data_IF_679131398777
#
_entry.id   IF_679131398777
#
_cell.length_a   1.000
_cell.length_b   1.000
_cell.length_c   1.000
_cell.angle_alpha   90.00
_cell.angle_beta   90.00
_cell.angle_gamma   90.00
#
_symmetry.space_group_name_H-M   'P 1'
#
loop_
_entity.id
_entity.type
_entity.pdbx_description
1 polymer ?
2 polymer ?
3 non-polymer ?
4 water ?
#
# COMPACT_ATOMS: atom_id res chain seq x y z
N UNK A 2 0.92 12.85 -17.19
CA UNK A 2 0.27 11.66 -16.56
C UNK A 2 0.27 10.42 -17.47
N UNK A 3 0.93 10.46 -18.65
CA UNK A 3 1.05 9.44 -19.67
C UNK A 3 1.55 8.10 -19.22
N UNK A 5 1.75 6.15 -16.39
CA UNK A 5 0.77 5.31 -15.63
C UNK A 5 -0.44 5.01 -16.49
N UNK A 6 -1.05 6.07 -17.09
CA UNK A 6 -2.23 5.94 -17.98
C UNK A 6 -1.94 4.91 -19.08
N UNK A 7 -0.72 5.00 -19.76
CA UNK A 7 -0.36 3.97 -20.83
C UNK A 7 -0.18 2.59 -20.27
N UNK A 9 -1.55 1.14 -17.67
CA UNK A 9 -2.84 0.59 -17.22
C UNK A 9 -3.71 0.05 -18.33
N UNK A 10 -3.66 0.70 -19.51
CA UNK A 10 -4.44 0.36 -20.70
C UNK A 10 -4.08 -0.94 -21.38
N UNK A 11 -2.84 -1.48 -21.28
CA UNK A 11 -2.47 -2.74 -21.96
C UNK A 11 -2.81 -4.08 -21.34
N UNK A 12 -2.93 -5.12 -22.22
CA UNK A 12 -3.26 -6.57 -22.04
C UNK A 12 -4.41 -7.07 -22.92
N UNK B 9 -19.58 -11.79 -13.87
CA UNK B 9 -18.26 -11.20 -14.09
C UNK B 9 -18.05 -9.97 -13.19
N UNK B 10 -18.99 -9.70 -12.26
CA UNK B 10 -18.91 -8.55 -11.38
C UNK B 10 -18.35 -8.82 -9.98
N UNK B 11 -17.55 -7.87 -9.51
CA UNK B 11 -16.96 -7.83 -8.18
C UNK B 11 -18.06 -7.83 -7.09
N UNK B 12 -19.23 -7.23 -7.40
CA UNK B 12 -20.34 -7.14 -6.43
C UNK B 12 -21.15 -8.43 -6.20
N UNK B 13 -20.91 -9.47 -7.02
CA UNK B 13 -21.59 -10.77 -6.91
C UNK B 13 -20.67 -11.83 -6.26
N UNK B 14 -19.45 -11.42 -5.85
CA UNK B 14 -18.54 -12.36 -5.19
C UNK B 14 -18.99 -12.66 -3.78
N UNK B 15 -18.81 -13.93 -3.34
CA UNK B 15 -19.03 -14.34 -1.95
C UNK B 15 -17.77 -13.88 -1.22
N UNK B 16 -17.78 -13.93 0.11
CA UNK B 16 -16.62 -13.53 0.92
C UNK B 16 -15.42 -14.42 0.63
N UNK B 17 -15.64 -15.73 0.43
CA UNK B 17 -14.58 -16.67 0.07
C UNK B 17 -13.99 -16.36 -1.32
N UNK B 18 -14.84 -16.04 -2.31
CA UNK B 18 -14.39 -15.70 -3.67
C UNK B 18 -13.57 -14.41 -3.68
N UNK B 19 -13.98 -13.43 -2.84
CA UNK B 19 -13.25 -12.16 -2.70
C UNK B 19 -11.84 -12.45 -2.16
N UNK B 20 -11.73 -13.22 -1.07
CA UNK B 20 -10.42 -13.57 -0.47
C UNK B 20 -9.55 -14.28 -1.52
N UNK B 21 -10.13 -15.28 -2.23
CA UNK B 21 -9.40 -16.02 -3.28
C UNK B 21 -8.91 -15.10 -4.37
N UNK B 22 -9.76 -14.15 -4.83
CA UNK B 22 -9.39 -13.16 -5.86
C UNK B 22 -8.23 -12.28 -5.37
N UNK B 23 -8.29 -11.84 -4.10
CA UNK B 23 -7.23 -10.98 -3.53
C UNK B 23 -5.91 -11.74 -3.36
N UNK B 24 -5.97 -13.01 -2.93
CA UNK B 24 -4.75 -13.80 -2.74
C UNK B 24 -4.09 -14.07 -4.08
N UNK B 25 -4.91 -14.37 -5.11
CA UNK B 25 -4.46 -14.62 -6.48
C UNK B 25 -3.86 -13.37 -7.15
N UNK B 26 -4.28 -12.17 -6.72
CA UNK B 26 -3.82 -10.89 -7.26
C UNK B 26 -2.40 -10.53 -6.83
N UNK B 27 -1.89 -11.20 -5.78
CA UNK B 27 -0.61 -10.90 -5.14
C UNK B 27 0.55 -10.73 -6.11
N UNK B 28 1.33 -9.65 -5.95
CA UNK B 28 2.46 -9.44 -6.86
C UNK B 28 3.62 -10.38 -6.55
N UNK B 29 4.61 -10.48 -7.46
CA UNK B 29 5.79 -11.32 -7.16
C UNK B 29 6.62 -10.76 -6.00
N UNK B 30 7.37 -11.67 -5.36
CA UNK B 30 8.27 -11.30 -4.28
C UNK B 30 9.56 -10.83 -4.95
N UNK B 31 10.04 -9.65 -4.57
CA UNK B 31 11.27 -9.10 -5.14
C UNK B 31 12.41 -9.12 -4.14
N UNK B 32 13.64 -9.26 -4.65
CA UNK B 32 14.87 -9.18 -3.88
C UNK B 32 15.53 -7.86 -4.26
N UNK B 33 16.17 -7.19 -3.27
CA UNK B 33 16.90 -5.94 -3.43
C UNK B 33 18.12 -6.18 -4.36
N UNK B 34 18.70 -5.11 -4.97
CA UNK B 34 19.88 -5.27 -5.85
C UNK B 34 21.06 -5.95 -5.14
N UNK B 35 21.52 -7.07 -5.74
CA UNK B 35 22.58 -7.97 -5.23
C UNK B 35 23.90 -7.31 -4.79
N UNK B 36 24.47 -7.84 -3.68
CA UNK B 36 25.74 -7.46 -3.04
C UNK B 36 26.10 -5.95 -2.97
N UNK B 37 25.48 -5.17 -2.05
CA UNK B 37 25.84 -3.75 -1.94
C UNK B 37 27.06 -3.53 -1.06
N UNK B 38 27.81 -2.42 -1.29
CA UNK B 38 29.00 -2.08 -0.53
C UNK B 38 28.72 -1.62 0.91
N UNK B 39 29.62 -1.97 1.83
CA UNK B 39 29.51 -1.62 3.25
C UNK B 39 30.44 -0.46 3.63
N UNK B 40 29.95 0.55 4.40
CA UNK B 40 28.61 0.69 4.98
C UNK B 40 27.63 1.43 4.06
N UNK B 41 26.47 1.83 4.62
CA UNK B 41 25.43 2.55 3.89
C UNK B 41 25.66 4.06 3.93
N UNK B 42 25.61 4.71 2.76
CA UNK B 42 25.67 6.15 2.69
C UNK B 42 24.22 6.61 2.52
N UNK B 43 23.96 7.90 2.70
CA UNK B 43 22.63 8.46 2.51
C UNK B 43 22.19 8.22 1.07
N UNK B 44 23.10 8.40 0.09
CA UNK B 44 22.82 8.17 -1.32
C UNK B 44 22.60 6.69 -1.63
N UNK B 45 23.46 5.77 -1.09
CA UNK B 45 23.31 4.34 -1.38
C UNK B 45 22.05 3.70 -0.78
N UNK B 46 21.69 4.10 0.47
CA UNK B 46 20.46 3.61 1.12
C UNK B 46 19.24 4.09 0.35
N UNK B 47 19.19 5.40 0.03
CA UNK B 47 18.09 5.97 -0.75
C UNK B 47 17.97 5.32 -2.11
N UNK B 48 19.10 5.08 -2.77
CA UNK B 48 19.15 4.42 -4.08
C UNK B 48 18.56 3.02 -4.04
N UNK B 49 18.94 2.22 -3.03
CA UNK B 49 18.42 0.86 -2.85
C UNK B 49 16.92 0.86 -2.60
N UNK B 50 16.47 1.72 -1.67
CA UNK B 50 15.05 1.80 -1.30
C UNK B 50 14.18 2.28 -2.44
N UNK B 51 14.63 3.29 -3.21
CA UNK B 51 13.83 3.82 -4.33
C UNK B 51 13.85 2.90 -5.54
N UNK B 52 14.98 2.19 -5.80
CA UNK B 52 15.04 1.21 -6.88
C UNK B 52 14.01 0.08 -6.58
N UNK B 53 13.97 -0.36 -5.32
CA UNK B 53 13.04 -1.40 -4.88
C UNK B 53 11.61 -0.89 -5.04
N UNK B 54 11.30 0.34 -4.51
CA UNK B 54 9.98 0.96 -4.62
C UNK B 54 9.52 1.08 -6.07
N UNK B 55 10.43 1.51 -7.02
CA UNK B 55 10.05 1.60 -8.44
C UNK B 55 9.72 0.23 -9.04
N UNK B 56 10.50 -0.80 -8.69
CA UNK B 56 10.21 -2.14 -9.22
C UNK B 56 8.89 -2.67 -8.66
N UNK B 57 8.63 -2.40 -7.37
CA UNK B 57 7.35 -2.80 -6.75
C UNK B 57 6.18 -2.08 -7.38
N UNK B 58 6.36 -0.80 -7.75
CA UNK B 58 5.30 0.00 -8.39
C UNK B 58 4.88 -0.58 -9.72
N UNK B 59 5.85 -1.09 -10.48
CA UNK B 59 5.58 -1.74 -11.78
C UNK B 59 4.63 -2.93 -11.54
N UNK B 60 4.94 -3.78 -10.55
CA UNK B 60 4.11 -4.94 -10.22
C UNK B 60 2.79 -4.53 -9.55
N UNK B 61 2.78 -3.38 -8.87
CA UNK B 61 1.56 -2.88 -8.22
C UNK B 61 0.45 -2.62 -9.20
N UNK B 62 0.80 -2.10 -10.38
CA UNK B 62 -0.14 -1.79 -11.45
C UNK B 62 -0.90 -3.08 -11.84
N UNK B 63 -0.18 -4.17 -12.04
CA UNK B 63 -0.73 -5.48 -12.39
C UNK B 63 -1.58 -6.03 -11.28
N UNK B 64 -1.14 -5.86 -10.02
CA UNK B 64 -1.90 -6.26 -8.85
C UNK B 64 -3.25 -5.50 -8.81
N UNK B 65 -3.21 -4.16 -8.93
CA UNK B 65 -4.42 -3.32 -8.88
C UNK B 65 -5.46 -3.74 -9.93
N UNK B 66 -4.98 -4.12 -11.13
CA UNK B 66 -5.84 -4.58 -12.23
C UNK B 66 -6.56 -5.90 -11.88
N UNK B 67 -6.01 -6.67 -10.94
CA UNK B 67 -6.60 -7.93 -10.49
C UNK B 67 -7.48 -7.75 -9.22
N UNK B 68 -7.51 -6.53 -8.65
CA UNK B 68 -8.36 -6.27 -7.46
C UNK B 68 -9.81 -6.14 -7.96
N UNK B 69 -10.75 -7.00 -7.46
CA UNK B 69 -12.14 -6.92 -7.95
C UNK B 69 -12.71 -5.51 -7.93
N UNK B 70 -13.25 -5.09 -9.06
CA UNK B 70 -13.85 -3.77 -9.20
C UNK B 70 -12.97 -2.68 -9.77
N UNK B 71 -11.64 -2.83 -9.68
CA UNK B 71 -10.71 -1.79 -10.15
C UNK B 71 -10.81 -1.49 -11.65
N UNK B 72 -10.81 -2.54 -12.48
CA UNK B 72 -10.87 -2.36 -13.94
C UNK B 72 -12.24 -1.89 -14.46
N UNK B 73 -13.25 -1.86 -13.59
CA UNK B 73 -14.59 -1.34 -13.95
C UNK B 73 -14.55 0.20 -14.01
N UNK B 74 -13.55 0.82 -13.33
CA UNK B 74 -13.43 2.28 -13.31
C UNK B 74 -12.82 2.80 -14.59
N UNK B 75 -12.94 4.11 -14.83
CA UNK B 75 -12.31 4.77 -15.98
C UNK B 75 -10.80 4.74 -15.76
N UNK B 76 -10.04 4.89 -16.86
CA UNK B 76 -8.58 4.89 -16.81
C UNK B 76 -8.07 6.08 -15.97
N UNK B 77 -8.73 7.26 -16.10
CA UNK B 77 -8.43 8.47 -15.33
C UNK B 77 -8.61 8.18 -13.82
N UNK B 78 -9.68 7.44 -13.47
CA UNK B 78 -9.93 7.11 -12.07
C UNK B 78 -8.96 6.08 -11.52
N UNK B 79 -8.58 5.07 -12.33
CA UNK B 79 -7.60 4.06 -11.92
C UNK B 79 -6.27 4.77 -11.64
N UNK B 80 -5.89 5.73 -12.50
CA UNK B 80 -4.67 6.51 -12.35
C UNK B 80 -4.77 7.30 -11.03
N UNK B 81 -5.92 7.94 -10.76
CA UNK B 81 -6.05 8.73 -9.54
C UNK B 81 -5.91 7.88 -8.29
N UNK B 82 -6.57 6.70 -8.27
CA UNK B 82 -6.51 5.83 -7.09
C UNK B 82 -5.09 5.37 -6.80
N UNK B 83 -4.37 4.96 -7.84
CA UNK B 83 -2.98 4.52 -7.69
C UNK B 83 -2.08 5.64 -7.25
N UNK B 84 -2.23 6.85 -7.87
CA UNK B 84 -1.40 8.00 -7.48
C UNK B 84 -1.67 8.38 -6.04
N UNK B 85 -2.86 8.15 -5.57
CA UNK B 85 -3.13 8.49 -4.20
C UNK B 85 -2.56 7.50 -3.17
N UNK B 86 -2.77 6.21 -3.45
CA UNK B 86 -2.49 5.12 -2.54
C UNK B 86 -1.12 4.45 -2.62
N UNK B 87 -0.32 4.71 -3.66
CA UNK B 87 0.91 3.94 -3.87
C UNK B 87 1.82 3.76 -2.66
N UNK B 88 2.14 4.85 -1.96
CA UNK B 88 3.07 4.74 -0.83
C UNK B 88 2.41 4.07 0.37
N UNK B 89 1.09 4.27 0.58
CA UNK B 89 0.39 3.57 1.66
C UNK B 89 0.44 2.07 1.42
N UNK B 90 0.28 1.66 0.13
CA UNK B 90 0.31 0.24 -0.27
C UNK B 90 1.72 -0.32 -0.10
N UNK B 91 2.75 0.42 -0.50
CA UNK B 91 4.14 -0.06 -0.26
C UNK B 91 4.37 -0.23 1.25
N UNK B 92 3.93 0.76 2.04
CA UNK B 92 4.13 0.72 3.49
C UNK B 92 3.39 -0.41 4.20
N UNK B 93 2.14 -0.68 3.80
CA UNK B 93 1.40 -1.77 4.45
C UNK B 93 2.07 -3.14 4.15
N UNK B 94 2.60 -3.28 2.94
CA UNK B 94 3.32 -4.48 2.52
C UNK B 94 4.56 -4.62 3.38
N UNK B 95 5.33 -3.54 3.53
CA UNK B 95 6.53 -3.54 4.37
C UNK B 95 6.23 -3.93 5.83
N UNK B 96 5.19 -3.32 6.39
CA UNK B 96 4.77 -3.52 7.78
C UNK B 96 4.36 -4.99 8.00
N UNK B 97 3.63 -5.56 7.02
CA UNK B 97 3.24 -6.97 7.03
C UNK B 97 4.48 -7.89 7.03
N UNK B 98 5.43 -7.64 6.12
CA UNK B 98 6.64 -8.46 5.99
C UNK B 98 7.52 -8.39 7.24
N UNK B 99 7.50 -7.24 7.94
CA UNK B 99 8.32 -6.96 9.12
C UNK B 99 7.74 -7.47 10.45
N UNK B 100 6.50 -7.99 10.45
CA UNK B 100 5.86 -8.49 11.68
C UNK B 100 6.68 -9.55 12.40
N UNK B 101 7.34 -10.46 11.66
CA UNK B 101 8.17 -11.52 12.26
C UNK B 101 9.61 -11.10 12.58
N UNK B 102 9.93 -9.80 12.40
CA UNK B 102 11.25 -9.22 12.67
C UNK B 102 11.16 -8.01 13.62
N UNK B 103 10.89 -8.24 14.91
CA UNK B 103 10.77 -7.08 15.86
C UNK B 103 12.00 -6.19 15.84
N UNK B 104 11.76 -4.87 15.83
CA UNK B 104 12.83 -3.86 15.79
C UNK B 104 13.48 -3.66 14.43
N UNK B 105 13.06 -4.42 13.41
CA UNK B 105 13.64 -4.34 12.07
C UNK B 105 12.58 -4.23 10.98
N UNK B 106 12.98 -3.73 9.79
CA UNK B 106 12.09 -3.64 8.64
C UNK B 106 12.58 -4.52 7.52
N UNK B 107 11.74 -5.46 7.08
CA UNK B 107 12.12 -6.36 6.01
C UNK B 107 11.68 -5.77 4.68
N UNK B 108 12.53 -4.91 4.12
CA UNK B 108 12.25 -4.27 2.82
C UNK B 108 12.13 -5.33 1.73
N UNK B 109 13.04 -6.32 1.78
CA UNK B 109 13.06 -7.48 0.90
C UNK B 109 13.73 -8.63 1.68
N UNK B 110 13.61 -9.89 1.24
CA UNK B 110 14.23 -10.98 2.01
C UNK B 110 15.74 -10.83 2.24
N UNK B 111 16.45 -10.10 1.35
CA UNK B 111 17.91 -9.83 1.42
C UNK B 111 18.19 -8.38 1.85
N UNK B 112 17.16 -7.70 2.40
CA UNK B 112 17.35 -6.32 2.85
C UNK B 112 16.53 -6.10 4.12
N UNK B 113 17.14 -6.46 5.26
CA UNK B 113 16.55 -6.34 6.59
C UNK B 113 17.30 -5.25 7.33
N UNK B 114 16.62 -4.12 7.58
CA UNK B 114 17.23 -2.95 8.23
C UNK B 114 16.74 -2.71 9.64
N UNK B 115 17.64 -2.31 10.53
CA UNK B 115 17.27 -1.97 11.92
C UNK B 115 17.13 -0.46 11.98
N UNK B 116 16.54 0.08 13.08
CA UNK B 116 16.34 1.53 13.23
C UNK B 116 17.62 2.38 13.13
N UNK B 117 18.76 1.84 13.61
CA UNK B 117 20.04 2.53 13.56
C UNK B 117 20.58 2.63 12.14
N UNK B 118 20.21 1.67 11.27
CA UNK B 118 20.59 1.72 9.87
C UNK B 118 19.79 2.82 9.16
N UNK B 119 18.60 3.13 9.70
CA UNK B 119 17.74 4.21 9.22
C UNK B 119 18.42 5.56 9.36
N UNK B 120 19.27 5.71 10.40
CA UNK B 120 20.04 6.94 10.68
C UNK B 120 21.02 7.33 9.56
N UNK B 121 21.25 6.44 8.57
CA UNK B 121 22.14 6.71 7.44
C UNK B 121 21.58 7.79 6.51
N UNK B 122 20.25 8.02 6.57
CA UNK B 122 19.54 9.01 5.77
C UNK B 122 18.91 10.03 6.70
N UNK B 123 19.14 11.32 6.44
CA UNK B 123 18.56 12.41 7.23
C UNK B 123 17.02 12.30 7.20
N UNK B 124 16.39 12.38 8.38
CA UNK B 124 14.94 12.30 8.56
C UNK B 124 14.29 10.94 8.40
N UNK B 125 15.07 9.88 8.12
CA UNK B 125 14.60 8.51 7.90
C UNK B 125 14.23 7.74 9.20
N UNK B 126 15.04 7.85 10.25
CA UNK B 126 14.79 7.16 11.51
C UNK B 126 13.39 7.43 12.10
N UNK B 127 12.86 8.66 11.93
CA UNK B 127 11.53 9.03 12.42
C UNK B 127 10.43 8.23 11.70
N UNK B 128 10.60 8.04 10.38
CA UNK B 128 9.69 7.24 9.52
C UNK B 128 9.81 5.78 9.87
N UNK B 129 11.06 5.28 10.03
CA UNK B 129 11.31 3.89 10.43
C UNK B 129 10.58 3.59 11.74
N UNK B 130 10.63 4.53 12.71
CA UNK B 130 9.98 4.35 14.01
C UNK B 130 8.46 4.20 13.91
N UNK B 131 7.82 4.99 13.03
CA UNK B 131 6.38 4.91 12.82
C UNK B 131 6.02 3.57 12.15
N UNK B 132 6.85 3.11 11.20
CA UNK B 132 6.66 1.82 10.50
C UNK B 132 6.83 0.66 11.49
N UNK B 133 7.88 0.73 12.33
CA UNK B 133 8.14 -0.28 13.35
C UNK B 133 6.97 -0.36 14.33
N UNK B 134 6.38 0.79 14.70
CA UNK B 134 5.24 0.84 15.61
C UNK B 134 4.00 0.20 14.97
N UNK B 135 3.83 0.37 13.65
CA UNK B 135 2.69 -0.24 12.96
C UNK B 135 2.87 -1.76 12.89
N UNK B 136 4.10 -2.20 12.65
CA UNK B 136 4.41 -3.63 12.58
C UNK B 136 4.16 -4.28 13.94
N UNK B 137 4.55 -3.58 15.03
CA UNK B 137 4.31 -4.02 16.40
C UNK B 137 2.80 -4.12 16.64
N UNK B 138 2.03 -3.13 16.19
CA UNK B 138 0.57 -3.13 16.34
C UNK B 138 -0.08 -4.34 15.65
N UNK B 139 0.37 -4.66 14.43
CA UNK B 139 -0.14 -5.79 13.64
C UNK B 139 0.17 -7.12 14.35
N UNK B 140 1.35 -7.23 14.97
CA UNK B 140 1.77 -8.42 15.74
C UNK B 140 0.86 -8.59 16.97
N UNK B 141 0.65 -7.50 17.75
CA UNK B 141 -0.22 -7.52 18.94
C UNK B 141 -1.65 -7.96 18.56
N UNK B 142 -2.10 -7.58 17.36
CA UNK B 142 -3.42 -7.91 16.85
C UNK B 142 -3.49 -9.28 16.21
N UNK B 143 -2.31 -9.91 15.95
CA UNK B 143 -2.17 -11.20 15.28
C UNK B 143 -2.86 -11.12 13.90
N UNK B 144 -2.53 -10.06 13.13
CA UNK B 144 -3.12 -9.82 11.81
C UNK B 144 -2.89 -11.03 10.93
N UNK B 145 -3.96 -11.53 10.30
CA UNK B 145 -3.90 -12.70 9.43
C UNK B 145 -3.69 -12.26 7.99
N UNK B 146 -3.11 -13.14 7.17
CA UNK B 146 -2.86 -12.87 5.75
C UNK B 146 -4.09 -12.49 4.96
N UNK B 147 -5.22 -13.17 5.24
CA UNK B 147 -6.49 -12.89 4.55
C UNK B 147 -7.02 -11.49 4.91
N UNK B 148 -6.77 -11.05 6.16
CA UNK B 148 -7.17 -9.70 6.62
C UNK B 148 -6.28 -8.68 5.97
N UNK B 149 -4.95 -8.95 5.92
CA UNK B 149 -3.97 -8.05 5.29
C UNK B 149 -4.35 -7.76 3.84
N UNK B 150 -4.70 -8.80 3.04
CA UNK B 150 -5.05 -8.53 1.63
C UNK B 150 -6.31 -7.68 1.50
N UNK B 151 -7.29 -7.86 2.41
CA UNK B 151 -8.49 -7.01 2.41
C UNK B 151 -8.10 -5.58 2.70
N UNK B 152 -7.22 -5.36 3.69
CA UNK B 152 -6.79 -3.98 4.05
C UNK B 152 -6.07 -3.27 2.94
N UNK B 153 -5.20 -4.01 2.25
CA UNK B 153 -4.43 -3.40 1.18
C UNK B 153 -5.36 -2.97 0.01
N UNK B 154 -6.38 -3.78 -0.31
CA UNK B 154 -7.37 -3.44 -1.35
C UNK B 154 -8.27 -2.26 -0.91
N UNK B 155 -8.57 -2.17 0.40
CA UNK B 155 -9.31 -1.04 0.97
C UNK B 155 -8.51 0.25 0.74
N UNK B 156 -7.19 0.22 0.99
CA UNK B 156 -6.32 1.39 0.75
C UNK B 156 -6.39 1.83 -0.70
N UNK B 157 -6.26 0.88 -1.63
CA UNK B 157 -6.29 1.20 -3.06
C UNK B 157 -7.59 1.89 -3.43
N UNK B 158 -8.71 1.38 -2.93
CA UNK B 158 -10.01 1.92 -3.32
C UNK B 158 -10.41 3.16 -2.58
N UNK B 159 -10.04 3.24 -1.30
CA UNK B 159 -10.46 4.35 -0.46
C UNK B 159 -9.57 5.57 -0.52
N UNK B 160 -8.23 5.41 -0.58
CA UNK B 160 -7.35 6.58 -0.47
C UNK B 160 -7.68 7.79 -1.31
N UNK B 161 -7.97 7.55 -2.59
CA UNK B 161 -8.23 8.62 -3.55
C UNK B 161 -9.68 8.92 -3.86
N UNK B 162 -10.61 8.24 -3.19
CA UNK B 162 -12.06 8.36 -3.45
C UNK B 162 -12.71 9.72 -3.08
N UNK B 163 -12.11 10.48 -2.16
CA UNK B 163 -12.68 11.77 -1.75
C UNK B 163 -11.99 12.92 -2.45
N UNK B 164 -11.03 12.60 -3.33
CA UNK B 164 -10.21 13.60 -4.05
C UNK B 164 -10.31 13.57 -5.58
N UNK B 165 -11.36 12.95 -6.16
CA UNK B 165 -11.56 13.00 -7.62
C UNK B 165 -12.07 14.43 -7.94
N UNK B 166 -12.20 14.80 -9.22
CA UNK B 166 -12.83 16.08 -9.58
C UNK B 166 -14.38 15.88 -9.45
N UNK B 167 -15.18 16.52 -10.28
CA UNK B 167 -16.62 16.32 -10.24
C UNK B 167 -17.10 15.76 -11.55
N UNK B 168 -16.13 15.25 -12.38
CA UNK B 168 -16.32 14.70 -13.73
C UNK B 168 -17.72 14.10 -14.02
N UNK B 169 -18.69 15.02 -14.01
CA UNK B 169 -20.12 14.83 -14.21
C UNK B 169 -20.72 13.73 -13.30
N UNK B 170 -21.81 13.20 -13.80
CA UNK B 170 -22.57 12.11 -13.26
C UNK B 170 -21.72 10.85 -13.34
N UNK B 171 -20.74 10.79 -14.28
CA UNK B 171 -19.86 9.61 -14.36
C UNK B 171 -19.04 9.52 -13.06
N UNK B 172 -18.54 10.65 -12.55
CA UNK B 172 -17.77 10.70 -11.29
C UNK B 172 -18.64 10.15 -10.15
N UNK B 173 -19.93 10.52 -10.12
CA UNK B 173 -20.87 10.04 -9.09
C UNK B 173 -21.06 8.51 -9.16
N UNK B 174 -21.15 7.98 -10.38
CA UNK B 174 -21.32 6.55 -10.67
C UNK B 174 -20.07 5.81 -10.20
N UNK B 175 -18.90 6.41 -10.49
CA UNK B 175 -17.62 5.83 -10.12
C UNK B 175 -17.44 5.74 -8.62
N UNK B 176 -17.72 6.82 -7.90
CA UNK B 176 -17.62 6.87 -6.45
C UNK B 176 -18.58 5.88 -5.80
N UNK B 177 -19.80 5.78 -6.36
CA UNK B 177 -20.77 4.83 -5.83
C UNK B 177 -20.25 3.41 -5.96
N UNK B 178 -19.69 3.07 -7.14
CA UNK B 178 -19.13 1.75 -7.44
C UNK B 178 -18.04 1.41 -6.45
N UNK B 179 -17.11 2.34 -6.22
CA UNK B 179 -16.00 2.14 -5.26
C UNK B 179 -16.56 1.86 -3.86
N UNK B 180 -17.53 2.67 -3.40
CA UNK B 180 -18.15 2.47 -2.09
C UNK B 180 -18.84 1.13 -1.95
N UNK B 181 -19.48 0.63 -3.04
CA UNK B 181 -20.10 -0.70 -3.01
C UNK B 181 -19.05 -1.80 -2.94
N UNK B 182 -17.92 -1.64 -3.66
CA UNK B 182 -16.84 -2.62 -3.60
C UNK B 182 -16.23 -2.58 -2.17
N UNK B 183 -16.05 -1.38 -1.62
CA UNK B 183 -15.53 -1.29 -0.25
C UNK B 183 -16.46 -1.97 0.75
N UNK B 184 -17.81 -1.83 0.57
CA UNK B 184 -18.81 -2.52 1.41
C UNK B 184 -18.67 -4.04 1.32
N UNK B 185 -18.37 -4.56 0.12
CA UNK B 185 -18.14 -6.02 -0.06
C UNK B 185 -16.87 -6.46 0.71
N UNK B 186 -15.85 -5.62 0.71
CA UNK B 186 -14.59 -5.95 1.44
C UNK B 186 -14.84 -5.93 2.95
N UNK B 187 -15.70 -5.02 3.43
CA UNK B 187 -16.08 -4.98 4.87
C UNK B 187 -16.78 -6.30 5.21
N UNK B 188 -17.77 -6.71 4.38
CA UNK B 188 -18.51 -7.99 4.55
C UNK B 188 -17.52 -9.17 4.61
N UNK B 189 -16.49 -9.14 3.75
CA UNK B 189 -15.42 -10.14 3.68
C UNK B 189 -14.62 -10.17 4.99
N UNK B 190 -14.21 -9.00 5.52
CA UNK B 190 -13.45 -8.99 6.78
C UNK B 190 -14.28 -9.57 7.92
N UNK B 191 -15.56 -9.18 7.96
CA UNK B 191 -16.48 -9.64 9.00
C UNK B 191 -16.65 -11.16 8.91
N UNK B 192 -16.81 -11.69 7.69
CA UNK B 192 -16.95 -13.14 7.48
C UNK B 192 -15.71 -13.88 8.00
N UNK B 193 -14.49 -13.40 7.66
CA UNK B 193 -13.23 -13.99 8.14
C UNK B 193 -13.16 -14.06 9.68
N UNK B 194 -13.59 -12.97 10.33
CA UNK B 194 -13.61 -12.85 11.80
C UNK B 194 -14.64 -13.79 12.41
N UNK B 195 -15.83 -13.87 11.80
CA UNK B 195 -16.92 -14.76 12.20
C UNK B 195 -16.44 -16.24 12.09
N UNK B 196 -15.80 -16.60 10.95
CA UNK B 196 -15.24 -17.95 10.72
C UNK B 196 -14.14 -18.30 11.73
N UNK B 197 -13.40 -17.30 12.23
CA UNK B 197 -12.33 -17.47 13.21
C UNK B 197 -12.87 -17.70 14.64
N UNK B 198 -14.18 -17.55 14.81
CA UNK B 198 -14.87 -17.77 16.06
C UNK B 198 -15.05 -16.57 16.95
N UNK B 199 -14.89 -15.35 16.39
CA UNK B 199 -15.06 -14.12 17.16
C UNK B 199 -16.53 -13.82 17.35
N UNK B 200 -16.90 -13.24 18.51
CA UNK B 200 -18.30 -12.86 18.78
C UNK B 200 -18.62 -11.63 17.91
N UNK B 201 -19.91 -11.31 17.74
CA UNK B 201 -20.30 -10.11 16.98
C UNK B 201 -19.61 -8.85 17.53
N UNK B 202 -19.57 -8.70 18.87
CA UNK B 202 -18.92 -7.56 19.52
C UNK B 202 -17.42 -7.54 19.17
N UNK B 203 -16.74 -8.70 19.22
CA UNK B 203 -15.30 -8.82 18.89
C UNK B 203 -15.08 -8.54 17.40
N UNK B 204 -16.01 -8.98 16.54
CA UNK B 204 -15.94 -8.73 15.09
C UNK B 204 -15.95 -7.22 14.80
N UNK B 205 -16.94 -6.46 15.35
CA UNK B 205 -17.04 -4.99 15.15
C UNK B 205 -15.81 -4.31 15.75
N UNK B 206 -15.38 -4.75 16.95
CA UNK B 206 -14.20 -4.14 17.59
C UNK B 206 -12.95 -4.33 16.76
N UNK B 207 -12.77 -5.53 16.19
CA UNK B 207 -11.58 -5.81 15.42
C UNK B 207 -11.59 -5.05 14.09
N UNK B 208 -12.75 -4.97 13.45
CA UNK B 208 -12.89 -4.24 12.19
C UNK B 208 -12.49 -2.76 12.43
N UNK B 209 -13.01 -2.14 13.49
CA UNK B 209 -12.67 -0.76 13.83
C UNK B 209 -11.16 -0.59 14.07
N UNK B 210 -10.55 -1.49 14.84
CA UNK B 210 -9.11 -1.44 15.15
C UNK B 210 -8.27 -1.48 13.88
N UNK B 211 -8.61 -2.39 12.93
CA UNK B 211 -7.89 -2.51 11.65
C UNK B 211 -8.05 -1.24 10.82
N UNK B 212 -9.28 -0.72 10.74
CA UNK B 212 -9.51 0.47 9.92
C UNK B 212 -8.89 1.73 10.49
N UNK B 213 -8.82 1.81 11.82
CA UNK B 213 -8.16 2.97 12.47
C UNK B 213 -6.67 2.98 12.21
N UNK B 214 -6.05 1.81 12.01
CA UNK B 214 -4.61 1.73 11.67
C UNK B 214 -4.37 2.35 10.29
N UNK B 215 -5.36 2.29 9.40
CA UNK B 215 -5.23 2.90 8.06
C UNK B 215 -5.09 4.42 8.13
N UNK B 216 -5.60 5.05 9.19
CA UNK B 216 -5.40 6.50 9.37
C UNK B 216 -3.91 6.79 9.68
N UNK B 217 -3.24 5.89 10.46
CA UNK B 217 -1.81 6.03 10.77
C UNK B 217 -0.96 5.77 9.51
N UNK B 218 -1.37 4.78 8.68
CA UNK B 218 -0.66 4.49 7.42
C UNK B 218 -0.75 5.73 6.48
N UNK B 219 -1.93 6.37 6.43
CA UNK B 219 -2.09 7.60 5.64
C UNK B 219 -1.08 8.65 6.13
N UNK B 220 -1.01 8.85 7.46
CA UNK B 220 -0.08 9.82 8.06
C UNK B 220 1.37 9.48 7.68
N UNK B 221 1.78 8.21 7.82
CA UNK B 221 3.13 7.79 7.44
C UNK B 221 3.41 8.06 5.95
N UNK B 222 2.42 7.77 5.05
CA UNK B 222 2.57 8.04 3.62
C UNK B 222 2.80 9.55 3.37
N UNK B 223 2.06 10.41 4.05
CA UNK B 223 2.25 11.87 3.89
C UNK B 223 3.64 12.29 4.33
N UNK B 224 4.12 11.74 5.44
CA UNK B 224 5.46 12.03 5.94
C UNK B 224 6.54 11.47 5.00
N UNK B 225 6.33 10.23 4.51
CA UNK B 225 7.24 9.57 3.58
C UNK B 225 7.37 10.35 2.28
N UNK B 226 6.25 10.93 1.83
CA UNK B 226 6.15 11.74 0.62
C UNK B 226 6.99 13.01 0.77
N UNK B 227 6.84 13.72 1.91
CA UNK B 227 7.63 14.92 2.19
C UNK B 227 9.13 14.57 2.22
N UNK B 228 9.48 13.41 2.82
CA UNK B 228 10.85 12.95 2.92
C UNK B 228 11.44 12.64 1.53
N UNK B 229 10.72 11.86 0.71
CA UNK B 229 11.21 11.52 -0.64
C UNK B 229 11.43 12.78 -1.48
N UNK B 230 10.45 13.74 -1.44
CA UNK B 230 10.54 15.00 -2.18
C UNK B 230 11.81 15.77 -1.75
N UNK B 231 12.09 15.81 -0.44
CA UNK B 231 13.28 16.43 0.15
C UNK B 231 14.57 15.75 -0.32
N UNK B 232 14.59 14.39 -0.36
CA UNK B 232 15.77 13.67 -0.86
C UNK B 232 15.96 13.90 -2.37
N UNK B 233 14.84 13.94 -3.13
CA UNK B 233 14.85 14.22 -4.56
C UNK B 233 15.51 15.60 -4.80
N UNK B 234 14.98 16.66 -4.12
CA UNK B 234 15.44 18.05 -4.19
C UNK B 234 16.90 18.25 -3.89
N UNK B 235 17.45 17.45 -2.95
CA UNK B 235 18.85 17.56 -2.55
C UNK B 235 19.79 16.94 -3.59
N UNK B 236 19.22 16.32 -4.65
CA UNK B 236 19.96 15.68 -5.76
C UNK B 236 20.77 14.45 -5.28
N UNK B 237 20.26 13.75 -4.27
CA UNK B 237 20.90 12.60 -3.65
C UNK B 237 20.51 11.28 -4.30
N UNK B 238 19.32 11.24 -4.94
CA UNK B 238 18.77 10.02 -5.51
C UNK B 238 18.27 10.17 -6.94
N UNK B 239 18.67 9.27 -7.87
CA UNK B 239 18.06 9.28 -9.21
C UNK B 239 16.74 8.47 -9.17
N UNK B 240 15.68 8.95 -9.84
CA UNK B 240 14.41 8.25 -9.78
C UNK B 240 13.84 7.91 -11.15
N UNK B 241 13.16 6.73 -11.26
CA UNK B 241 12.47 6.33 -12.48
C UNK B 241 11.20 7.16 -12.62
N UNK B 242 10.74 7.34 -13.87
CA UNK B 242 9.55 8.13 -14.18
C UNK B 242 8.29 7.66 -13.47
N UNK B 243 8.11 6.35 -13.31
CA UNK B 243 6.89 5.87 -12.62
C UNK B 243 6.82 6.40 -11.20
N UNK B 244 7.93 6.24 -10.43
CA UNK B 244 8.04 6.74 -9.06
C UNK B 244 7.91 8.29 -9.04
N UNK B 245 8.54 8.96 -10.02
CA UNK B 245 8.49 10.44 -10.18
C UNK B 245 7.04 10.89 -10.36
N UNK B 246 6.29 10.21 -11.27
CA UNK B 246 4.89 10.52 -11.54
C UNK B 246 4.02 10.33 -10.31
N UNK B 247 4.23 9.25 -9.57
CA UNK B 247 3.47 8.95 -8.34
C UNK B 247 3.74 10.03 -7.30
N UNK B 248 5.02 10.40 -7.11
CA UNK B 248 5.39 11.43 -6.15
C UNK B 248 4.84 12.82 -6.55
N UNK B 249 4.98 13.17 -7.83
CA UNK B 249 4.51 14.46 -8.35
C UNK B 249 3.01 14.69 -8.24
N UNK B 250 2.20 13.60 -8.22
CA UNK B 250 0.75 13.67 -8.07
C UNK B 250 0.36 14.25 -6.71
N UNK B 251 1.30 14.23 -5.74
CA UNK B 251 1.12 14.77 -4.39
C UNK B 251 1.69 16.19 -4.24
N UNK B 252 2.12 16.79 -5.37
CA UNK B 252 2.64 18.16 -5.48
C UNK B 252 1.80 18.94 -6.50
N UNK B 253 1.06 18.19 -7.36
CA UNK B 253 0.16 18.70 -8.40
C UNK B 253 -1.18 19.10 -7.78
#
# INVERSE_FOLDING_TARGET
XHKXLHQXLQDSX
GSKRSKKNSLALSLTADQMVSALLDAEPPILYSEYDPTRPFSEASMMGLLTNLADRELVHMINWAKRVPGFVDLTLHDQVHLLECAWLEILMIGLVWRSMEHPGKLLFAPNLLLDRNQGKCVEGMVEIFDMLLATSSRFRMMNLQGEEFVCLKSIILLNSGVYTFLSSTLKSLEEKDHIHRVLDKITDTLIHLMAKAGLTLQQQHQRLAQLLLILSHIRHMSNKGMEHLYSMKCKNVVPLYDLLLEMLDAHRLHA
#
